data_IF_092849869134
#
_entry.id   IF_092849869134
#
_cell.length_a   1.000
_cell.length_b   1.000
_cell.length_c   1.000
_cell.angle_alpha   90.00
_cell.angle_beta   90.00
_cell.angle_gamma   90.00
#
_symmetry.space_group_name_H-M   'P 1'
#
loop_
_entity.id
_entity.type
_entity.pdbx_description
1 polymer ?
#
# COMPACT_ATOMS: atom_id res chain seq x y z
N UNK A 1 36.20 -19.48 49.75
CA UNK A 1 37.25 -19.47 48.30
C UNK A 1 35.67 -18.99 47.23
N UNK A 2 35.18 -17.97 47.63
CA UNK A 2 33.41 -18.53 47.47
C UNK A 2 33.28 -16.75 47.07
N UNK A 3 33.73 -15.87 45.48
CA UNK A 3 33.83 -14.66 45.60
C UNK A 3 33.94 -14.22 43.97
N UNK A 4 33.87 -14.77 42.51
CA UNK A 4 33.80 -14.21 41.74
C UNK A 4 32.74 -14.63 40.58
N UNK A 5 31.47 -14.75 41.32
CA UNK A 5 30.53 -15.00 39.70
C UNK A 5 28.97 -14.29 39.80
N UNK A 6 29.51 -12.99 40.40
CA UNK A 6 28.33 -12.09 40.29
C UNK A 6 28.29 -10.36 40.55
N UNK A 7 29.30 -10.28 38.78
CA UNK A 7 29.44 -9.24 38.50
C UNK A 7 29.43 -8.94 36.54
N UNK A 8 27.96 -9.75 36.66
CA UNK A 8 27.24 -9.26 35.19
C UNK A 8 26.43 -9.27 35.07
N UNK A 9 24.95 -8.52 35.47
CA UNK A 9 23.79 -8.67 35.69
C UNK A 9 23.05 -7.60 36.56
N UNK A 10 23.88 -6.17 36.23
CA UNK A 10 23.43 -5.04 36.88
C UNK A 10 23.12 -3.92 36.21
N UNK A 11 23.49 -4.14 34.93
CA UNK A 11 22.94 -2.70 34.38
C UNK A 11 22.23 -2.96 33.09
N UNK A 12 21.28 -3.83 33.15
CA UNK A 12 19.81 -4.09 32.09
C UNK A 12 18.65 -3.00 33.46
N UNK A 13 18.38 -1.97 33.15
CA UNK A 13 17.67 -1.01 33.32
C UNK A 13 16.31 -1.90 32.58
N UNK A 14 15.19 -2.23 33.46
CA UNK A 14 13.97 -3.16 32.58
C UNK A 14 12.83 -1.94 32.47
N UNK A 15 13.30 -0.90 31.65
CA UNK A 15 12.38 -0.12 31.31
C UNK A 15 11.72 -0.01 29.79
N UNK A 16 12.52 -0.40 29.20
CA UNK A 16 12.68 -0.24 27.47
C UNK A 16 12.67 -1.60 26.75
N UNK A 17 12.60 -2.86 27.53
CA UNK A 17 12.44 -4.35 26.79
C UNK A 17 11.54 -4.73 26.40
N UNK A 18 10.15 -4.27 26.94
CA UNK A 18 8.63 -4.14 26.53
C UNK A 18 7.85 -3.34 25.86
N UNK A 19 8.50 -2.75 24.86
CA UNK A 19 7.53 -2.72 23.80
C UNK A 19 7.07 -4.14 22.94
N UNK A 20 6.06 -4.44 24.21
CA UNK A 20 5.09 -5.48 22.94
C UNK A 20 5.11 -5.54 21.75
N UNK A 21 5.31 -6.48 20.80
CA UNK A 21 5.12 -6.32 19.52
C UNK A 21 3.65 -6.63 19.24
N UNK A 22 2.91 -5.66 19.42
CA UNK A 22 1.64 -5.74 18.90
C UNK A 22 1.87 -6.81 17.62
N UNK A 23 1.11 -8.07 18.15
CA UNK A 23 1.29 -8.56 15.90
C UNK A 23 0.13 -7.75 15.75
N UNK A 24 0.51 -7.52 14.90
CA UNK A 24 -0.65 -6.63 13.70
C UNK A 24 -1.64 -8.06 12.78
N UNK A 25 -2.86 -8.00 13.77
CA UNK A 25 -3.58 -8.91 13.41
C UNK A 25 -4.29 -8.60 11.55
N UNK A 26 -4.11 -9.28 10.66
CA UNK A 26 -4.54 -9.19 8.97
C UNK A 26 -5.98 -9.68 8.90
N UNK A 27 -6.34 -9.14 8.55
CA UNK A 27 -7.63 -9.80 7.73
C UNK A 27 -7.12 -9.69 6.57
N UNK A 28 -7.48 -11.20 5.40
CA UNK A 28 -6.83 -11.10 4.04
C UNK A 28 -8.70 -11.40 3.56
N UNK A 29 -8.58 -10.75 2.53
CA UNK A 29 -10.34 -11.66 1.37
C UNK A 29 -9.32 -11.15 0.39
N UNK A 30 -10.17 -12.29 -0.42
CA UNK A 30 -9.84 -12.84 -1.48
C UNK A 30 -11.24 -12.61 -2.80
N UNK A 31 -10.54 -12.13 -3.97
CA UNK A 31 -11.51 -11.77 -4.74
C UNK A 31 -11.10 -12.65 -6.02
N UNK A 32 -12.31 -12.87 -6.74
CA UNK A 32 -12.14 -13.39 -8.26
C UNK A 32 -12.02 -12.26 -9.25
N UNK A 33 -11.44 -12.08 -10.27
CA UNK A 33 -10.91 -10.98 -11.17
C UNK A 33 -10.26 -11.11 -12.10
N UNK A 34 -10.89 -10.36 -13.48
CA UNK A 34 -9.67 -11.02 -14.82
C UNK A 34 -8.49 -10.76 -14.43
N UNK A 35 -7.72 -11.57 -15.46
CA UNK A 35 -6.03 -10.76 -15.87
C UNK A 35 -5.92 -9.82 -16.04
N UNK A 36 -6.71 -8.63 -17.00
CA UNK A 36 -6.48 -7.39 -16.85
C UNK A 36 -8.04 -6.62 -16.01
N UNK A 37 -7.43 -6.13 -15.41
CA UNK A 37 -8.68 -4.98 -14.35
C UNK A 37 -8.30 -3.84 -13.86
N UNK A 38 -9.01 -3.03 -13.19
CA UNK A 38 -9.21 -1.95 -13.16
C UNK A 38 -9.09 -1.45 -12.18
N UNK A 39 -7.79 -1.48 -10.64
CA UNK A 39 -8.36 -1.30 -8.93
C UNK A 39 -7.96 -0.19 -8.97
N UNK A 40 -9.11 0.49 -8.36
CA UNK A 40 -9.50 1.68 -7.65
C UNK A 40 -9.42 1.40 -6.16
N UNK A 41 -8.85 2.60 -5.42
CA UNK A 41 -8.71 2.28 -4.29
C UNK A 41 -8.77 3.73 -3.47
N UNK A 42 -9.58 3.99 -2.91
CA UNK A 42 -9.69 4.93 -1.86
C UNK A 42 -10.01 4.88 -0.43
N UNK A 43 -8.77 5.16 -0.06
CA UNK A 43 -8.40 4.73 1.59
C UNK A 43 -7.87 5.91 2.06
N UNK A 44 -8.12 6.03 3.34
CA UNK A 44 -7.40 7.03 4.22
C UNK A 44 -5.63 6.44 5.17
N UNK A 45 -5.56 5.30 4.46
CA UNK A 45 -4.51 4.58 4.97
C UNK A 45 -3.56 4.29 4.06
N UNK A 46 -2.07 3.91 4.65
CA UNK A 46 -1.10 3.74 3.87
C UNK A 46 -1.26 2.65 3.06
N UNK A 47 -1.29 2.64 1.37
CA UNK A 47 -1.38 1.65 0.55
C UNK A 47 -0.15 1.36 0.06
N UNK A 48 -0.28 -0.40 0.15
CA UNK A 48 0.66 -0.98 -1.00
C UNK A 48 0.11 -2.12 -1.46
N UNK A 49 0.70 -1.35 -3.22
CA UNK A 49 -0.10 -2.65 -4.47
C UNK A 49 1.26 -3.20 -4.52
N UNK A 50 0.80 -4.42 -4.56
CA UNK A 50 2.32 -5.97 -5.09
C UNK A 50 1.21 -6.64 -6.13
N UNK A 51 2.29 -7.15 -7.40
CA UNK A 51 1.79 -7.83 -7.92
C UNK A 51 1.66 -9.18 -7.57
N UNK A 52 0.44 -9.80 -8.08
CA UNK A 52 0.65 -11.42 -7.55
C UNK A 52 1.83 -12.28 -8.04
N UNK A 53 1.77 -13.48 -7.09
CA UNK A 53 2.73 -14.33 -7.89
C UNK A 53 2.03 -14.99 -8.68
N UNK A 54 3.21 -15.10 -9.84
CA UNK A 54 2.35 -15.52 -11.17
C UNK A 54 2.66 -17.32 -11.01
N UNK A 55 4.18 -17.80 -9.90
CA UNK A 55 4.13 -19.33 -9.68
C UNK A 55 3.14 -19.39 -8.70
N UNK A 56 2.14 -18.70 -7.95
CA UNK A 56 1.38 -19.32 -6.85
C UNK A 56 -0.02 -19.40 -7.76
N UNK A 57 -0.37 -17.83 -8.64
CA UNK A 57 -1.67 -17.99 -9.23
C UNK A 57 -1.52 -17.81 -10.75
N UNK A 58 -1.21 -18.48 -11.17
CA UNK A 58 -0.93 -19.16 -12.64
C UNK A 58 -2.21 -18.54 -13.70
N UNK A 59 -2.98 -18.15 -13.13
CA UNK A 59 -4.32 -17.37 -14.35
C UNK A 59 -3.95 -15.77 -14.05
N UNK A 60 -3.37 -15.99 -12.98
CA UNK A 60 -3.75 -14.33 -12.42
C UNK A 60 -5.24 -13.61 -12.56
N UNK A 61 -5.92 -14.63 -11.57
CA UNK A 61 -7.49 -13.78 -11.77
C UNK A 61 -7.87 -13.89 -10.38
N UNK A 62 -6.91 -13.41 -9.74
CA UNK A 62 -7.84 -12.91 -8.18
C UNK A 62 -6.84 -11.56 -7.91
N UNK A 63 -7.65 -11.36 -6.84
CA UNK A 63 -7.18 -9.84 -6.06
C UNK A 63 -7.21 -10.36 -4.55
N UNK A 64 -6.00 -10.19 -3.76
CA UNK A 64 -5.86 -10.22 -2.90
C UNK A 64 -6.23 -9.08 -1.62
N UNK A 65 -6.88 -8.70 -0.78
CA UNK A 65 -6.60 -7.29 -0.44
C UNK A 65 -6.48 -7.98 1.51
N UNK A 66 -5.56 -7.22 2.17
CA UNK A 66 -5.06 -6.95 3.44
C UNK A 66 -5.05 -6.43 4.41
N UNK A 67 -5.78 -5.85 5.30
CA UNK A 67 -5.65 -5.13 5.99
C UNK A 67 -5.95 -4.96 7.82
N UNK A 68 -5.76 -4.13 8.19
CA UNK A 68 -5.40 -4.82 9.85
C UNK A 68 -6.56 -4.96 10.37
N UNK A 69 -6.97 -6.24 11.32
CA UNK A 69 -8.53 -6.70 11.70
C UNK A 69 -9.61 -5.03 12.13
N UNK A 70 -8.58 -4.12 12.88
CA UNK A 70 -9.34 -2.67 13.14
C UNK A 70 -10.55 -2.57 11.93
N UNK A 71 -10.09 -2.65 10.81
CA UNK A 71 -10.44 -1.79 9.79
C UNK A 71 -11.73 -2.78 9.19
N UNK A 72 -11.68 -3.94 9.62
CA UNK A 72 -12.19 -4.99 8.22
C UNK A 72 -13.50 -4.91 8.19
N UNK A 73 -14.53 -4.02 9.05
CA UNK A 73 -15.28 -3.89 9.42
C UNK A 73 -15.53 -2.04 8.37
N UNK A 74 -14.83 -1.50 8.36
CA UNK A 74 -15.37 -0.26 7.80
C UNK A 74 -14.76 -0.49 6.18
N UNK A 75 -14.10 -1.77 6.09
CA UNK A 75 -13.51 -1.80 4.49
C UNK A 75 -14.54 -2.29 3.43
N UNK A 76 -14.98 -1.96 2.55
CA UNK A 76 -16.01 -2.05 1.83
C UNK A 76 -14.98 -2.48 0.15
N UNK A 77 -15.84 -3.43 -0.24
CA UNK A 77 -14.77 -3.42 -2.21
C UNK A 77 -16.64 -4.53 -2.95
N UNK A 78 -16.09 -4.01 -4.00
CA UNK A 78 -16.72 -3.84 -5.00
C UNK A 78 -16.49 -4.69 -6.15
N UNK A 79 -17.11 -5.80 -7.30
CA UNK A 79 -16.44 -6.32 -8.59
C UNK A 79 -17.19 -6.09 -9.56
N UNK A 80 -17.26 -5.50 -10.23
CA UNK A 80 -18.39 -4.89 -11.57
C UNK A 80 -17.71 -5.25 -12.47
N UNK A 81 -17.63 -6.29 -13.46
CA UNK A 81 -17.35 -6.67 -14.50
C UNK A 81 -15.36 -6.71 -14.20
N UNK A 82 -14.59 -5.78 -14.73
CA UNK A 82 -13.11 -5.88 -14.98
C UNK A 82 -12.50 -4.66 -13.63
N UNK A 83 -13.54 -4.01 -13.18
CA UNK A 83 -13.26 -2.86 -11.78
C UNK A 83 -13.54 -3.34 -10.85
N UNK A 84 -12.09 -3.56 -9.97
CA UNK A 84 -12.65 -3.60 -8.27
C UNK A 84 -12.62 -2.08 -7.94
N UNK A 85 -13.62 -1.96 -7.00
CA UNK A 85 -13.29 -0.69 -6.16
C UNK A 85 -13.21 -1.05 -4.88
N UNK A 86 -12.23 -0.17 -4.13
CA UNK A 86 -11.75 -0.73 -2.58
C UNK A 86 -12.02 0.81 -1.93
N UNK A 87 -12.70 0.89 -1.14
CA UNK A 87 -13.33 2.11 -0.72
C UNK A 87 -13.25 2.12 0.87
N UNK A 88 -13.48 2.97 1.81
CA UNK A 88 -14.21 3.18 3.19
C UNK A 88 -15.27 3.41 3.45
N UNK A 89 -16.41 2.57 3.96
CA UNK A 89 -17.45 3.25 4.54
C UNK A 89 -17.83 4.09 5.33
N UNK A 90 -16.73 3.89 6.93
CA UNK A 90 -16.61 4.86 8.23
C UNK A 90 -15.69 5.49 7.99
N UNK A 91 -15.87 6.27 7.86
CA UNK A 91 -14.15 6.97 8.80
C UNK A 91 -13.76 6.72 10.12
N UNK A 92 -12.41 6.02 9.80
CA UNK A 92 -12.30 5.19 10.94
C UNK A 92 -10.99 6.09 11.53
N UNK A 93 -10.99 7.35 12.33
CA UNK A 93 -9.17 8.09 12.86
C UNK A 93 -8.44 6.74 12.95
N UNK A 94 -7.78 6.03 12.77
CA UNK A 94 -6.97 5.04 13.09
C UNK A 94 -5.46 5.37 12.41
N UNK A 95 -4.77 5.88 13.32
CA UNK A 95 -2.90 6.21 13.30
C UNK A 95 -2.72 4.87 12.67
N UNK A 96 -1.70 5.25 11.90
CA UNK A 96 -0.83 3.77 11.83
C UNK A 96 -1.82 2.65 10.87
N UNK A 97 -2.62 2.69 10.49
CA UNK A 97 -3.20 1.60 9.51
C UNK A 97 -2.59 1.46 7.99
N UNK A 98 -2.36 -0.10 7.83
CA UNK A 98 -1.91 -0.33 6.34
C UNK A 98 -2.63 -1.26 5.44
N UNK A 99 -2.93 -1.20 4.37
CA UNK A 99 -3.87 -1.81 3.43
C UNK A 99 -2.56 -2.23 2.35
N UNK A 100 -2.77 -3.83 2.53
CA UNK A 100 -1.89 -4.35 1.68
C UNK A 100 -2.83 -4.97 0.17
N UNK A 101 -2.85 -4.21 -0.92
CA UNK A 101 -3.44 -5.02 -2.06
C UNK A 101 -2.43 -6.25 -2.99
N UNK A 102 -2.43 -7.26 -3.97
CA UNK A 102 -1.96 -8.23 -4.21
C UNK A 102 -2.80 -8.14 -5.92
N UNK A 103 -2.84 -7.65 -6.69
CA UNK A 103 -3.64 -7.83 -7.86
C UNK A 103 -2.49 -8.33 -9.19
N UNK A 104 -3.40 -8.55 -10.14
CA UNK A 104 -2.94 -9.14 -11.39
C UNK A 104 -1.79 -8.41 -12.10
N UNK A 105 -0.55 -8.41 -12.26
CA UNK A 105 0.38 -7.64 -13.30
C UNK A 105 0.06 -6.93 -14.30
N UNK A 106 -0.93 -7.36 -15.08
CA UNK A 106 -1.58 -6.13 -15.94
C UNK A 106 -2.71 -5.16 -15.52
N UNK A 107 -2.39 -4.92 -14.39
CA UNK A 107 -3.80 -4.08 -13.82
C UNK A 107 -3.59 -3.14 -14.14
N UNK A 108 -4.81 -1.88 -14.31
CA UNK A 108 -4.58 -0.61 -14.24
C UNK A 108 -4.80 -0.04 -12.78
N UNK A 109 -4.13 1.20 -12.32
CA UNK A 109 -4.17 1.14 -10.71
C UNK A 109 -4.67 2.84 -10.68
N UNK A 110 -5.56 3.13 -10.08
CA UNK A 110 -5.94 4.47 -9.49
C UNK A 110 -6.20 4.45 -8.18
N UNK A 111 -5.07 4.84 -7.62
CA UNK A 111 -4.81 4.73 -6.21
C UNK A 111 -5.40 6.46 -5.77
N UNK A 112 -6.21 6.41 -4.39
CA UNK A 112 -6.37 7.58 -3.63
C UNK A 112 -5.70 7.27 -2.52
N UNK A 113 -4.99 7.91 -1.52
CA UNK A 113 -4.77 7.88 -0.63
C UNK A 113 -4.48 9.37 0.19
N UNK A 114 -4.63 9.25 1.58
CA UNK A 114 -4.44 10.57 2.63
C UNK A 114 -2.96 9.76 2.94
N UNK A 115 -2.54 8.78 3.04
CA UNK A 115 -0.65 8.74 3.44
C UNK A 115 -0.28 7.83 2.46
N UNK A 116 0.85 7.38 2.78
CA UNK A 116 1.54 7.16 1.94
C UNK A 116 1.18 5.90 0.71
N UNK A 117 1.55 5.62 -0.47
CA UNK A 117 1.40 4.71 -1.58
C UNK A 117 2.66 4.60 -1.97
N UNK A 118 2.53 3.01 -1.71
CA UNK A 118 3.37 2.10 -2.20
C UNK A 118 3.03 0.94 -3.53
N UNK A 119 3.58 1.23 -4.86
CA UNK A 119 3.52 0.77 -6.18
C UNK A 119 4.50 -0.45 -5.94
N UNK A 120 4.52 -2.20 -6.27
CA UNK A 120 5.09 -2.49 -6.30
C UNK A 120 5.16 -2.49 -8.41
N UNK A 121 5.76 -4.03 -9.25
CA UNK A 121 5.99 -3.97 -10.44
C UNK A 121 4.78 -4.27 -10.94
N UNK A 122 4.25 -3.24 -12.10
CA UNK A 122 3.01 -3.48 -12.61
C UNK A 122 3.37 -3.45 -14.27
N UNK A 123 2.35 -3.99 -15.18
CA UNK A 123 2.10 -4.09 -16.44
C UNK A 123 0.94 -3.71 -17.29
N UNK A 124 0.41 -2.34 -16.74
CA UNK A 124 -0.98 -1.94 -16.98
C UNK A 124 -0.96 -0.78 -17.70
N UNK A 125 -1.70 -0.38 -18.66
CA UNK A 125 -1.62 0.92 -19.30
C UNK A 125 -1.79 2.23 -18.39
N UNK A 126 -2.18 2.51 -17.76
CA UNK A 126 -2.35 3.25 -16.28
C UNK A 126 -2.25 3.04 -15.22
N UNK A 127 -1.59 4.24 -14.48
CA UNK A 127 -1.19 4.23 -13.22
C UNK A 127 -1.61 5.57 -12.79
N UNK A 128 -1.98 5.75 -12.18
CA UNK A 128 -2.78 7.45 -10.82
C UNK A 128 -2.62 6.96 -9.78
N UNK A 129 -1.50 7.10 -9.01
CA UNK A 129 -1.26 7.71 -7.36
C UNK A 129 -1.32 8.93 -7.09
N UNK A 130 -2.64 9.26 -6.38
CA UNK A 130 -2.46 10.17 -5.15
C UNK A 130 -2.41 10.16 -4.12
N UNK A 131 -1.69 10.81 -3.30
CA UNK A 131 -1.21 10.80 -1.88
C UNK A 131 -2.14 12.29 -1.34
N UNK A 132 -2.30 12.66 -0.22
CA UNK A 132 -2.31 14.21 0.03
C UNK A 132 -1.65 14.50 0.74
N UNK A 133 -1.03 13.74 1.71
CA UNK A 133 0.06 13.72 2.78
C UNK A 133 1.41 13.15 2.82
N UNK A 134 1.49 11.82 2.32
CA UNK A 134 2.15 11.00 2.24
C UNK A 134 3.47 10.92 0.65
N UNK A 135 4.40 9.85 1.28
CA UNK A 135 5.11 9.66 0.29
C UNK A 135 4.26 9.09 -0.93
N UNK A 136 4.99 9.05 -2.47
CA UNK A 136 4.67 8.22 -3.00
C UNK A 136 5.61 7.43 -4.21
N UNK A 137 5.73 6.45 -3.53
CA UNK A 137 7.00 5.13 -4.01
C UNK A 137 6.61 4.24 -5.25
N UNK A 138 7.03 4.14 -6.16
CA UNK A 138 6.43 3.50 -7.29
C UNK A 138 7.81 2.76 -8.12
N UNK A 139 7.93 1.21 -7.87
CA UNK A 139 9.11 0.47 -8.25
C UNK A 139 9.61 0.61 -9.68
N UNK A 140 8.56 -0.32 -10.69
CA UNK A 140 8.27 -0.82 -11.86
C UNK A 140 7.39 -0.43 -12.27
N UNK A 141 7.17 0.36 -13.60
CA UNK A 141 5.54 0.19 -14.15
C UNK A 141 6.23 0.12 -15.35
N UNK A 142 5.18 -0.02 -16.31
CA UNK A 142 5.38 -0.41 -17.79
C UNK A 142 3.92 -0.20 -18.67
N UNK A 143 3.77 0.91 -18.99
CA UNK A 143 2.26 1.25 -19.45
C UNK A 143 2.17 2.53 -20.77
N UNK A 144 1.10 3.09 -21.04
CA UNK A 144 1.04 4.33 -21.47
C UNK A 144 1.16 5.60 -20.46
N UNK A 145 0.56 5.44 -19.51
CA UNK A 145 0.45 6.41 -18.51
C UNK A 145 0.76 6.79 -17.14
N UNK A 146 1.62 7.25 -16.56
CA UNK A 146 2.07 7.18 -14.67
C UNK A 146 1.32 8.67 -14.59
N UNK A 147 0.91 9.07 -13.87
CA UNK A 147 0.38 10.20 -13.32
C UNK A 147 0.88 10.13 -11.83
N UNK A 148 1.30 10.50 -10.68
CA UNK A 148 1.79 10.89 -9.40
C UNK A 148 1.65 11.90 -9.10
N UNK A 149 0.59 11.95 -8.11
CA UNK A 149 0.39 13.29 -7.04
C UNK A 149 0.29 13.11 -5.56
N UNK A 150 1.52 14.14 -4.97
CA UNK A 150 1.60 14.17 -3.05
C UNK A 150 1.14 15.68 -3.06
N UNK A 151 0.34 15.56 -2.10
CA UNK A 151 0.12 17.27 -1.54
C UNK A 151 1.25 17.01 -0.93
N UNK A 152 1.81 16.29 -0.10
CA UNK A 152 2.87 16.75 1.39
C UNK A 152 3.68 15.76 1.58
N UNK A 153 4.53 15.25 0.13
CA UNK A 153 5.08 13.99 0.93
C UNK A 153 6.44 14.05 -0.37
N UNK A 154 7.28 13.16 -0.59
CA UNK A 154 7.79 12.96 -1.52
C UNK A 154 7.16 11.78 -2.58
N UNK A 155 8.11 11.96 -3.91
CA UNK A 155 7.72 11.12 -5.37
C UNK A 155 9.37 10.60 -5.62
N UNK A 156 9.35 9.17 -5.67
CA UNK A 156 10.19 8.32 -5.90
C UNK A 156 9.70 7.50 -7.02
N UNK A 157 9.91 7.75 -8.35
CA UNK A 157 9.91 6.74 -9.51
C UNK A 157 11.53 5.92 -9.62
N UNK A 158 11.42 4.80 -8.90
CA UNK A 158 12.45 4.01 -9.09
C UNK A 158 12.87 3.25 -10.21
N UNK A 159 13.93 3.01 -10.57
CA UNK A 159 14.81 1.46 -11.41
C UNK A 159 13.98 1.75 -12.45
N UNK A 160 13.00 1.28 -13.44
CA UNK A 160 12.34 1.17 -14.71
C UNK A 160 10.95 1.27 -14.81
N UNK A 161 10.77 2.72 -15.02
CA UNK A 161 9.29 3.63 -14.86
C UNK A 161 9.35 4.07 -16.58
N UNK A 162 8.75 3.06 -17.18
CA UNK A 162 8.41 3.31 -18.82
C UNK A 162 7.04 3.94 -19.38
N UNK A 163 7.01 4.70 -19.39
CA UNK A 163 4.99 5.01 -20.29
C UNK A 163 5.88 6.29 -21.03
N UNK A 164 4.37 6.11 -21.74
CA UNK A 164 4.20 7.20 -23.13
C UNK A 164 4.38 8.68 -22.63
N UNK A 165 3.50 8.63 -21.13
CA UNK A 165 3.22 10.17 -20.46
C UNK A 165 3.91 9.72 -19.48
N UNK A 166 4.12 10.55 -18.20
CA UNK A 166 4.87 10.15 -17.16
C UNK A 166 5.06 11.60 -16.67
N UNK A 167 3.99 12.10 -15.59
CA UNK A 167 3.80 13.36 -14.71
C UNK A 167 3.96 13.34 -13.11
N UNK A 168 4.57 13.80 -12.69
CA UNK A 168 4.89 13.35 -11.03
C UNK A 168 4.63 14.69 -10.78
N UNK A 169 3.75 15.19 -9.60
CA UNK A 169 3.68 16.73 -9.07
C UNK A 169 3.62 16.57 -7.58
N UNK A 170 4.30 17.18 -7.14
CA UNK A 170 4.05 17.58 -5.34
C UNK A 170 3.39 19.07 -5.10
N UNK A 171 1.84 18.79 -4.71
CA UNK A 171 1.49 20.14 -4.96
C UNK A 171 1.59 20.65 -3.63
N UNK A 172 2.23 22.12 -3.41
CA UNK A 172 2.03 22.65 -2.60
C UNK A 172 1.12 23.49 -1.94
N UNK A 173 0.72 22.81 -1.07
CA UNK A 173 -0.60 23.38 -0.20
C UNK A 173 0.12 24.91 -0.09
N UNK A 174 -0.56 25.32 -1.14
CA UNK A 174 -0.26 26.83 -1.26
C UNK A 174 -0.91 27.55 -2.52
N UNK A 175 -1.76 27.11 -3.48
CA UNK A 175 -1.86 27.80 -4.65
C UNK A 175 -3.89 27.12 -5.33
N UNK A 176 -4.52 27.28 -4.66
CA UNK A 176 -5.88 27.06 -5.00
C UNK A 176 -5.99 28.15 -6.53
N UNK A 177 -6.51 27.22 -7.48
CA UNK A 177 -6.86 28.08 -8.98
C UNK A 177 -8.21 28.32 -8.40
#
# INVERSE_FOLDING_TARGET
MAALTKLLLRDLRPSKLLQLKAFATYVEKELEVPTFCDVHIDLPYSVTVKPLNIHKYHNLDKLIIKVDERCENSLQHDVVGNQVKIDETVDIEEKDVMCYVKAPVKANLYINSKKDINVGYFQGDKLYATSQEGDVYVDRFQGNSVNVITGNGNIRLNEFVQAANISAYVQENGVSI
#
